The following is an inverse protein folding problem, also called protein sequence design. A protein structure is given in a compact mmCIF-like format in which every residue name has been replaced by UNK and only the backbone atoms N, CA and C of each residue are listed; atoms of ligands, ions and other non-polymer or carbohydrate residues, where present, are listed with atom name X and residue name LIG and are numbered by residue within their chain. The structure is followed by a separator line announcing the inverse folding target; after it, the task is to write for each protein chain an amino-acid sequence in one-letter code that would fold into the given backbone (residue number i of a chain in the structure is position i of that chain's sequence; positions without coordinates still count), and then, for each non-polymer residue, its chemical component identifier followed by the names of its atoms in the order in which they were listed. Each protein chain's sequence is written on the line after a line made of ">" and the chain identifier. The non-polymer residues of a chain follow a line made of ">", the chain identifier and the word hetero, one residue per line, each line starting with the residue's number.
data_IF_042237335727
#
_entry.id   IF_042237335727
#
_cell.length_a   1.000
_cell.length_b   1.000
_cell.length_c   1.000
_cell.angle_alpha   90.00
_cell.angle_beta   90.00
_cell.angle_gamma   90.00
#
_symmetry.space_group_name_H-M   'P 1'
#
loop_
_entity.id
_entity.type
_entity.pdbx_description
1 polymer ?
#
# COMPACT_ATOMS: atom_id res chain seq x y z
N UNK A 1 30.15 -29.91 -77.71
CA UNK A 1 28.88 -30.60 -78.03
C UNK A 1 28.21 -30.71 -76.20
N UNK A 2 26.99 -30.10 -76.48
CA UNK A 2 26.21 -30.18 -74.93
C UNK A 2 26.50 -29.37 -73.83
N UNK A 3 26.75 -28.03 -73.51
CA UNK A 3 26.51 -27.46 -71.90
C UNK A 3 24.97 -27.79 -71.70
N UNK A 4 24.74 -28.60 -70.66
CA UNK A 4 23.39 -28.47 -69.58
C UNK A 4 23.65 -28.47 -68.45
N UNK A 5 22.97 -27.65 -67.48
CA UNK A 5 22.31 -27.70 -66.12
C UNK A 5 23.81 -27.60 -64.95
N UNK A 6 23.86 -26.42 -64.85
CA UNK A 6 24.41 -26.17 -63.04
C UNK A 6 23.38 -24.45 -63.12
N UNK A 7 22.10 -24.74 -62.98
CA UNK A 7 21.15 -23.88 -62.08
C UNK A 7 20.24 -24.53 -61.15
N UNK A 8 20.55 -24.38 -59.57
CA UNK A 8 19.79 -25.07 -59.28
C UNK A 8 20.40 -25.34 -57.69
N UNK A 9 21.32 -24.74 -57.35
CA UNK A 9 21.88 -24.54 -56.00
C UNK A 9 22.29 -23.44 -54.89
N UNK A 10 21.65 -22.25 -55.92
CA UNK A 10 21.76 -20.65 -55.46
C UNK A 10 20.37 -20.46 -54.73
N UNK A 11 19.18 -21.02 -55.10
CA UNK A 11 17.82 -20.36 -53.93
C UNK A 11 17.45 -20.74 -52.66
N UNK A 12 18.08 -22.09 -52.55
CA UNK A 12 18.18 -22.60 -51.11
C UNK A 12 19.06 -22.23 -49.70
N UNK A 13 19.83 -20.89 -50.03
CA UNK A 13 20.25 -20.90 -49.24
C UNK A 13 20.15 -19.38 -48.50
N UNK A 14 18.97 -18.47 -49.43
CA UNK A 14 18.49 -17.33 -48.83
C UNK A 14 17.41 -17.45 -47.97
N UNK A 15 16.69 -18.71 -47.99
CA UNK A 15 15.75 -18.59 -47.11
C UNK A 15 16.09 -18.99 -45.29
N UNK A 16 16.86 -19.19 -44.50
CA UNK A 16 18.09 -19.60 -43.04
C UNK A 16 17.45 -18.68 -42.58
N UNK A 17 18.12 -17.29 -43.35
CA UNK A 17 18.88 -15.65 -42.70
C UNK A 17 17.19 -15.12 -41.97
N UNK A 18 16.24 -15.61 -42.06
CA UNK A 18 15.31 -15.14 -41.80
C UNK A 18 14.14 -15.28 -40.59
N UNK A 19 14.89 -16.47 -39.63
CA UNK A 19 14.10 -16.87 -38.56
C UNK A 19 14.95 -16.77 -37.09
N UNK A 20 16.18 -16.11 -37.21
CA UNK A 20 16.90 -15.68 -35.94
C UNK A 20 16.75 -13.97 -35.31
N UNK A 21 15.57 -13.10 -35.44
CA UNK A 21 15.03 -11.97 -35.10
C UNK A 21 14.21 -12.60 -34.40
N UNK A 22 13.90 -12.83 -33.44
CA UNK A 22 12.91 -13.34 -32.42
C UNK A 22 13.13 -13.64 -31.12
N UNK A 23 14.11 -13.50 -30.20
CA UNK A 23 14.34 -13.10 -28.72
C UNK A 23 15.54 -12.26 -28.63
N UNK A 24 14.62 -10.95 -28.84
CA UNK A 24 14.59 -10.02 -28.11
C UNK A 24 13.98 -10.20 -27.02
N UNK A 25 14.48 -10.87 -25.68
CA UNK A 25 13.93 -10.88 -24.59
C UNK A 25 12.87 -9.02 -24.23
N UNK A 26 11.88 -8.71 -24.60
CA UNK A 26 11.44 -7.69 -23.90
C UNK A 26 12.21 -7.42 -22.45
N UNK A 27 12.82 -6.93 -22.03
CA UNK A 27 13.27 -5.90 -21.05
C UNK A 27 11.82 -5.35 -20.62
N UNK A 28 11.03 -5.91 -19.73
CA UNK A 28 9.86 -5.49 -19.05
C UNK A 28 10.14 -4.40 -19.00
N UNK A 29 10.00 -3.04 -19.41
CA UNK A 29 10.04 -1.62 -19.49
C UNK A 29 9.83 -1.41 -18.20
N UNK A 30 10.27 -0.75 -16.84
CA UNK A 30 9.67 -0.56 -15.70
C UNK A 30 8.57 0.14 -16.12
N UNK A 31 7.43 -0.31 -15.34
CA UNK A 31 6.19 0.13 -15.31
C UNK A 31 6.13 1.49 -15.01
N UNK A 32 6.27 2.58 -15.33
CA UNK A 32 5.80 3.86 -14.50
C UNK A 32 4.97 4.30 -14.30
N UNK A 33 4.50 4.88 -13.12
CA UNK A 33 3.90 5.15 -12.36
C UNK A 33 2.71 6.53 -13.30
N UNK A 34 1.60 6.71 -13.04
CA UNK A 34 0.69 7.24 -13.61
C UNK A 34 0.96 8.96 -13.46
N UNK A 35 0.65 9.84 -14.25
CA UNK A 35 1.60 11.13 -14.81
C UNK A 35 -0.14 12.05 -14.70
N UNK A 36 0.38 13.13 -13.90
CA UNK A 36 -0.69 14.46 -13.89
C UNK A 36 -0.98 14.75 -15.05
N UNK A 37 -2.49 14.95 -15.37
CA UNK A 37 -3.13 15.60 -16.74
C UNK A 37 -2.74 17.20 -16.21
N UNK A 38 -4.14 17.34 -16.85
CA UNK A 38 -4.40 19.33 -16.04
C UNK A 38 -5.24 19.10 -14.66
N UNK A 39 -5.62 18.15 -13.97
CA UNK A 39 -5.86 17.94 -12.74
C UNK A 39 -4.77 16.79 -12.24
N UNK A 40 -4.65 17.16 -10.86
CA UNK A 40 -3.97 16.00 -9.85
C UNK A 40 -4.93 15.31 -9.39
N UNK A 41 -5.13 13.51 -9.82
CA UNK A 41 -5.82 13.04 -9.35
C UNK A 41 -5.64 11.92 -8.17
N UNK A 42 -5.65 12.03 -6.87
CA UNK A 42 -5.70 11.47 -5.58
C UNK A 42 -6.32 10.26 -5.45
N UNK A 43 -6.28 9.51 -5.14
CA UNK A 43 -7.15 7.96 -5.60
C UNK A 43 -7.13 7.97 -3.47
N UNK A 44 -8.49 7.57 -2.81
CA UNK A 44 -8.80 7.53 -1.52
C UNK A 44 -9.31 6.25 -1.56
N UNK A 45 -8.96 5.16 -0.74
CA UNK A 45 -8.77 3.92 -0.76
C UNK A 45 -9.30 3.66 0.39
N UNK A 46 -10.50 3.84 1.25
CA UNK A 46 -10.98 3.87 2.58
C UNK A 46 -11.74 3.24 2.98
N UNK A 47 -11.74 2.94 4.29
CA UNK A 47 -12.74 2.10 5.08
C UNK A 47 -13.93 2.62 5.49
N UNK A 48 -14.63 3.40 4.07
CA UNK A 48 -16.15 4.35 4.69
C UNK A 48 -17.18 3.75 5.01
N UNK A 49 -17.11 2.35 5.14
CA UNK A 49 -18.16 1.37 5.89
C UNK A 49 -17.05 -0.09 6.24
N UNK A 50 -18.37 -0.70 7.34
CA UNK A 50 -17.77 -1.97 8.23
C UNK A 50 -17.24 -1.72 9.28
N UNK A 51 -16.10 -2.86 9.82
CA UNK A 51 -15.55 -2.26 11.08
C UNK A 51 -14.89 -1.07 11.80
N UNK A 52 -14.34 -0.88 10.76
CA UNK A 52 -13.49 0.59 10.67
C UNK A 52 -14.46 1.70 10.31
N UNK A 53 -15.27 1.52 9.61
CA UNK A 53 -15.39 2.79 8.96
C UNK A 53 -15.93 4.28 9.75
N UNK A 54 -15.69 4.16 11.12
CA UNK A 54 -15.67 5.55 11.67
C UNK A 54 -14.11 5.78 12.05
N UNK A 55 -13.09 5.43 11.53
CA UNK A 55 -11.69 5.81 10.59
C UNK A 55 -11.71 6.36 9.54
N UNK A 56 -12.12 5.59 8.60
CA UNK A 56 -12.51 6.10 7.23
C UNK A 56 -13.08 7.40 7.11
N UNK A 57 -14.00 7.70 7.81
CA UNK A 57 -15.03 9.04 8.05
C UNK A 57 -14.34 10.13 8.58
N UNK A 58 -13.48 9.91 10.00
CA UNK A 58 -12.74 11.05 10.30
C UNK A 58 -11.88 11.40 8.92
N UNK A 59 -10.96 10.29 8.97
CA UNK A 59 -9.96 10.56 7.74
C UNK A 59 -10.01 11.20 6.37
N UNK A 60 -11.67 10.71 5.63
CA UNK A 60 -11.94 11.88 4.97
C UNK A 60 -12.22 13.16 5.16
N UNK A 61 -12.74 13.63 6.46
CA UNK A 61 -12.58 15.24 6.40
C UNK A 61 -11.41 15.90 6.81
N UNK A 62 -10.52 15.12 7.22
CA UNK A 62 -8.87 15.66 6.43
C UNK A 62 -8.69 15.76 5.11
N UNK A 63 -8.70 14.80 4.84
CA UNK A 63 -8.11 14.26 3.42
C UNK A 63 -9.17 15.96 2.57
N UNK A 64 -10.09 15.90 2.69
CA UNK A 64 -11.20 16.71 2.13
C UNK A 64 -10.73 18.56 2.02
N UNK A 65 -10.25 18.22 3.48
CA UNK A 65 -9.89 19.93 4.07
C UNK A 65 -8.79 20.17 3.41
N UNK A 66 -7.97 19.57 3.66
CA UNK A 66 -6.78 19.55 3.30
C UNK A 66 -6.83 19.78 1.29
N UNK A 67 -7.45 19.08 0.80
CA UNK A 67 -7.46 19.25 -0.41
C UNK A 67 -8.28 20.77 -1.09
N UNK A 68 -9.59 21.17 -0.36
CA UNK A 68 -10.05 22.50 -0.04
C UNK A 68 -9.19 23.03 -0.19
N UNK A 69 -8.23 23.34 0.86
CA UNK A 69 -7.03 24.64 1.51
C UNK A 69 -6.22 24.79 0.11
N UNK A 70 -5.76 23.51 -0.07
CA UNK A 70 -4.21 23.29 -1.48
C UNK A 70 -5.31 23.81 -2.28
N UNK A 71 -6.45 23.64 -2.99
CA UNK A 71 -7.28 24.13 -4.51
C UNK A 71 -7.48 25.19 -4.20
N UNK A 72 -8.02 26.16 -3.21
CA UNK A 72 -8.19 27.81 -2.92
C UNK A 72 -6.85 28.53 -3.16
N UNK A 73 -6.09 27.40 -2.53
CA UNK A 73 -4.26 28.53 -3.10
C UNK A 73 -3.91 28.17 -4.51
N UNK A 74 -4.98 28.04 -5.09
CA UNK A 74 -4.67 27.72 -6.52
C UNK A 74 -4.61 26.37 -7.15
N UNK A 75 -3.92 25.79 -5.95
CA UNK A 75 -3.30 24.01 -6.61
C UNK A 75 -2.08 24.01 -6.92
N UNK A 76 -1.55 23.26 -6.34
CA UNK A 76 -0.05 22.50 -6.75
C UNK A 76 0.60 23.19 -7.74
N UNK A 77 1.72 23.81 -7.79
CA UNK A 77 2.71 24.05 -8.98
C UNK A 77 3.63 22.92 -9.25
N UNK A 78 2.92 22.59 -10.75
CA UNK A 78 3.76 21.96 -11.48
C UNK A 78 4.64 21.81 -12.48
N UNK A 79 5.80 22.14 -12.52
CA UNK A 79 6.53 22.47 -13.29
C UNK A 79 6.08 24.21 -13.81
N UNK A 80 5.89 25.11 -13.10
CA UNK A 80 5.54 26.25 -13.19
C UNK A 80 3.78 26.32 -13.49
N UNK A 81 3.21 25.72 -13.36
CA UNK A 81 1.64 25.82 -13.83
C UNK A 81 1.17 24.52 -12.50
N UNK A 82 -0.20 25.89 -12.42
CA UNK A 82 -0.66 25.26 -10.71
C UNK A 82 -1.84 24.78 -11.40
N UNK A 83 -1.90 23.37 -10.44
CA UNK A 83 -2.60 22.32 -11.30
C UNK A 83 -3.47 22.08 -9.53
N UNK A 84 -5.24 21.88 -9.59
CA UNK A 84 -6.20 21.29 -9.02
C UNK A 84 -5.67 19.75 -8.78
N UNK A 85 -5.79 19.59 -7.48
CA UNK A 85 -6.35 18.41 -6.72
C UNK A 85 -7.86 17.77 -6.61
N UNK A 86 -7.51 16.98 -7.57
CA UNK A 86 -9.22 16.10 -7.70
C UNK A 86 -9.15 14.88 -6.90
N UNK A 87 -9.85 14.59 -5.53
CA UNK A 87 -9.93 13.55 -4.87
C UNK A 87 -10.70 12.84 -5.66
N UNK A 88 -10.52 11.33 -5.17
CA UNK A 88 -11.65 10.35 -6.02
C UNK A 88 -11.85 9.21 -4.50
N UNK A 89 -12.60 9.50 -4.17
CA UNK A 89 -12.89 8.26 -2.54
C UNK A 89 -13.63 6.78 -3.50
N UNK A 90 -13.16 5.72 -2.56
CA UNK A 90 -13.99 4.74 -2.74
C UNK A 90 -13.73 3.95 -1.52
N UNK A 91 -14.96 3.29 -1.44
CA UNK A 91 -15.30 2.29 0.16
C UNK A 91 -14.45 1.39 -0.19
N UNK A 92 -13.30 0.57 0.89
CA UNK A 92 -13.11 -0.61 0.54
C UNK A 92 -13.89 -1.49 1.72
N UNK A 93 -14.91 -1.32 2.21
CA UNK A 93 -16.11 -1.74 3.71
C UNK A 93 -15.38 -2.96 4.00
N UNK A 94 -14.23 -2.16 4.99
CA UNK A 94 -13.19 -2.74 5.74
C UNK A 94 -12.67 -4.25 5.54
N UNK A 95 -12.20 -4.58 4.20
CA UNK A 95 -12.57 -5.76 3.63
C UNK A 95 -11.06 -5.96 2.78
N UNK A 96 -10.28 -6.49 2.97
CA UNK A 96 -8.40 -6.71 2.26
C UNK A 96 -8.61 -6.92 0.95
N UNK A 97 -10.10 -8.02 0.16
CA UNK A 97 -10.18 -8.50 -0.74
C UNK A 97 -10.70 -7.09 -1.84
N UNK A 98 -11.74 -6.89 -1.10
CA UNK A 98 -12.30 -5.21 -1.47
C UNK A 98 -10.98 -4.21 -1.93
N UNK A 99 -10.05 -4.10 -0.63
CA UNK A 99 -9.36 -2.88 -0.62
C UNK A 99 -8.09 -2.96 -1.52
N UNK A 100 -7.91 -4.58 -2.04
CA UNK A 100 -7.05 -4.54 -3.14
C UNK A 100 -7.74 -4.15 -4.52
N UNK A 101 -9.14 -4.80 -5.11
CA UNK A 101 -9.65 -4.38 -5.94
C UNK A 101 -9.90 -2.74 -6.03
N UNK A 102 -10.01 -1.79 -5.09
CA UNK A 102 -10.32 -0.75 -5.13
C UNK A 102 -8.93 -0.58 -5.64
N UNK A 103 -7.72 -0.76 -5.09
CA UNK A 103 -6.34 -0.14 -5.23
C UNK A 103 -6.28 -0.96 -6.53
N UNK A 104 -6.46 -1.69 -7.45
CA UNK A 104 -6.26 -1.97 -8.89
C UNK A 104 -7.36 -0.97 -9.65
N UNK A 105 -8.58 -0.56 -9.40
CA UNK A 105 -9.29 -0.07 -10.05
C UNK A 105 -8.58 2.12 -9.67
N UNK A 106 -8.44 2.24 -8.88
CA UNK A 106 -7.91 4.01 -8.20
C UNK A 106 -6.31 3.87 -9.74
N UNK A 107 -5.88 2.85 -9.26
CA UNK A 107 -4.58 2.95 -10.58
C UNK A 107 -4.70 2.66 -12.01
N UNK A 108 -5.41 2.17 -12.36
CA UNK A 108 -5.60 1.33 -13.74
C UNK A 108 -6.43 1.89 -14.54
N UNK A 109 -7.88 2.29 -13.55
CA UNK A 109 -9.16 2.71 -14.23
C UNK A 109 -9.13 4.24 -13.94
N UNK A 110 -9.24 4.63 -13.04
CA UNK A 110 -9.13 6.23 -12.76
C UNK A 110 -7.70 7.02 -13.38
N UNK A 111 -6.78 6.05 -13.12
CA UNK A 111 -5.10 7.07 -13.22
C UNK A 111 -4.96 7.98 -12.10
N UNK A 112 -4.80 7.71 -10.53
CA UNK A 112 -4.05 8.26 -9.73
C UNK A 112 -3.35 8.34 -10.32
N UNK A 113 -2.32 9.31 -9.30
CA UNK A 113 -0.49 9.78 -8.92
C UNK A 113 -0.07 9.05 -7.93
N UNK A 114 -0.97 8.93 -6.83
CA UNK A 114 -0.76 8.33 -5.09
C UNK A 114 -2.28 8.19 -5.21
N UNK A 115 -2.26 7.03 -4.08
CA UNK A 115 -3.71 7.07 -3.33
C UNK A 115 -3.34 7.34 -1.47
N UNK A 116 -3.61 7.62 -1.07
CA UNK A 116 -4.32 7.60 0.44
C UNK A 116 -5.33 6.80 1.20
N UNK A 117 -4.82 5.85 2.57
CA UNK A 117 -5.03 4.89 2.88
C UNK A 117 -4.74 3.68 1.61
N UNK A 118 -5.39 2.68 2.63
CA UNK A 118 -6.07 2.33 3.84
C UNK A 118 -5.40 2.87 5.20
N UNK A 119 -6.91 3.04 6.32
CA UNK A 119 -6.47 3.49 7.29
C UNK A 119 -6.22 1.68 8.07
N UNK A 120 -6.61 0.96 7.74
CA UNK A 120 -6.21 -0.75 8.64
C UNK A 120 -5.10 -0.64 8.29
N UNK A 121 -3.42 -1.55 9.06
CA UNK A 121 -3.37 -2.31 8.84
C UNK A 121 -3.58 -3.29 7.82
N UNK A 122 -4.16 -4.32 8.09
CA UNK A 122 -4.75 -5.35 7.11
C UNK A 122 -5.05 -5.32 5.85
N UNK A 123 -6.02 -4.22 5.39
CA UNK A 123 -6.53 -3.38 4.47
C UNK A 123 -5.34 -3.01 3.36
N UNK A 124 -4.58 -2.34 4.20
CA UNK A 124 -2.99 -1.27 3.91
C UNK A 124 -2.06 -2.55 3.07
N UNK A 125 -2.03 -3.38 4.08
CA UNK A 125 -0.80 -4.55 3.37
C UNK A 125 -1.58 -5.49 1.90
N UNK A 126 -2.80 -5.22 1.76
CA UNK A 126 -3.58 -6.13 1.06
C UNK A 126 -3.41 -5.38 -0.81
N UNK A 127 -3.19 -3.96 -0.27
CA UNK A 127 -2.97 -3.01 -0.98
C UNK A 127 -1.18 -2.85 -1.87
N UNK A 128 -0.16 -3.19 -1.28
CA UNK A 128 1.13 -3.46 -1.20
C UNK A 128 1.33 -3.74 -2.48
N UNK A 129 0.87 -5.22 -3.49
CA UNK A 129 1.17 -6.05 -4.34
C UNK A 129 0.72 -4.90 -5.90
N UNK A 130 -0.29 -4.00 -5.44
CA UNK A 130 -0.69 -3.17 -6.88
C UNK A 130 -0.13 -2.05 -6.72
N UNK A 131 0.24 -1.40 -5.82
CA UNK A 131 1.21 -0.48 -5.53
C UNK A 131 2.62 -0.68 -6.01
N UNK A 132 3.02 -1.50 -6.09
CA UNK A 132 4.38 -2.33 -6.26
C UNK A 132 4.44 -2.58 -7.95
N UNK A 133 3.52 -3.11 -8.37
CA UNK A 133 3.03 -3.36 -9.96
C UNK A 133 3.09 -2.63 -10.79
N UNK A 134 1.84 -1.43 -10.07
CA UNK A 134 1.75 0.19 -10.75
C UNK A 134 2.39 0.93 -10.80
N UNK A 135 3.66 1.12 -9.28
CA UNK A 135 4.55 2.09 -9.58
C UNK A 135 3.83 3.67 -9.22
N UNK A 136 2.44 3.15 -8.77
CA UNK A 136 1.73 4.18 -8.16
C UNK A 136 1.93 4.46 -6.54
N UNK A 137 2.79 5.20 -6.13
CA UNK A 137 2.91 5.05 -4.24
C UNK A 137 1.15 5.48 -3.92
N UNK A 138 1.46 4.54 -2.33
CA UNK A 138 -0.07 4.38 -1.37
C UNK A 138 0.57 5.44 0.09
N UNK A 139 -0.33 6.52 0.73
CA UNK A 139 0.62 6.76 2.04
C UNK A 139 -0.82 6.19 3.23
N UNK A 140 -0.45 5.36 3.37
CA UNK A 140 -1.44 4.97 4.77
C UNK A 140 -1.42 6.53 6.51
N UNK A 141 -1.89 6.99 6.99
CA UNK A 141 -2.28 7.62 7.97
C UNK A 141 -1.88 6.99 9.27
N UNK A 142 -2.86 5.95 9.00
CA UNK A 142 -2.80 5.37 10.24
C UNK A 142 -2.94 3.87 10.48
N UNK A 143 -2.08 3.41 9.33
CA UNK A 143 -1.00 1.42 9.64
C UNK A 143 -0.40 1.86 10.49
N UNK A 144 -0.27 0.55 11.86
CA UNK A 144 0.90 0.99 12.80
C UNK A 144 1.49 -0.30 12.60
N UNK A 145 1.77 -1.42 11.56
CA UNK A 145 2.15 -2.73 11.75
C UNK A 145 3.92 -2.31 11.36
N UNK A 146 5.09 -2.42 12.65
CA UNK A 146 6.00 -2.27 12.75
C UNK A 146 7.11 -2.84 10.92
N UNK A 147 6.33 -3.72 9.36
CA UNK A 147 7.24 -3.97 8.56
C UNK A 147 6.39 -3.69 7.70
N UNK A 148 4.86 -2.87 7.90
CA UNK A 148 4.29 -2.09 6.74
C UNK A 148 4.81 -1.73 5.91
N UNK A 149 6.10 -1.64 5.51
CA UNK A 149 6.50 -0.47 4.35
C UNK A 149 7.73 -1.50 4.41
N UNK A 150 7.95 -2.70 5.19
CA UNK A 150 9.56 -3.62 4.57
C UNK A 150 8.42 -5.07 4.07
N UNK A 151 9.08 -5.32 2.98
CA UNK A 151 9.08 -6.71 2.76
C UNK A 151 9.53 -7.50 3.77
N UNK A 152 9.11 -9.04 3.57
CA UNK A 152 9.74 -10.26 4.39
C UNK A 152 11.33 -10.43 4.45
N UNK A 153 11.67 -9.63 3.25
CA UNK A 153 13.56 -9.64 4.12
C UNK A 153 13.81 -8.45 4.80
N UNK A 154 13.21 -7.30 4.78
CA UNK A 154 13.53 -6.19 5.84
C UNK A 154 13.68 -4.80 4.68
N UNK A 155 13.55 -5.51 3.16
CA UNK A 155 14.04 -4.27 2.34
C UNK A 155 12.75 -3.13 2.07
N UNK A 156 13.01 -2.34 1.51
CA UNK A 156 11.85 -1.23 1.69
C UNK A 156 10.88 -1.29 0.67
N UNK A 157 9.65 -1.32 0.50
CA UNK A 157 8.90 -1.04 -0.42
C UNK A 157 8.88 0.04 -1.14
N UNK A 158 9.11 0.35 -2.07
CA UNK A 158 9.44 1.78 -2.97
C UNK A 158 8.45 2.48 -3.41
N UNK A 159 7.17 1.80 -2.78
CA UNK A 159 5.45 2.83 -3.17
C UNK A 159 4.81 2.66 -2.33
N UNK A 160 5.57 2.31 -0.68
CA UNK A 160 4.39 2.17 0.18
C UNK A 160 5.05 3.29 1.41
N UNK A 161 4.21 3.99 1.70
CA UNK A 161 4.75 5.30 2.70
C UNK A 161 3.54 5.32 4.03
N UNK A 162 3.61 5.57 5.34
CA UNK A 162 3.27 5.65 6.32
C UNK A 162 3.58 7.12 6.73
N UNK A 163 2.18 7.35 7.40
CA UNK A 163 2.73 8.93 8.20
C UNK A 163 2.24 8.78 9.72
N UNK A 164 2.39 7.93 10.45
CA UNK A 164 2.06 7.40 11.62
C UNK A 164 2.92 6.81 12.49
N UNK A 165 2.94 6.51 13.70
CA UNK A 165 4.12 5.85 14.34
C UNK A 165 4.21 4.35 14.44
N UNK A 166 4.81 3.61 14.93
CA UNK A 166 4.64 2.39 14.84
C UNK A 166 4.06 1.62 16.03
N UNK A 167 3.59 0.19 15.96
CA UNK A 167 2.69 -0.15 16.70
C UNK A 167 3.43 -0.90 18.47
N UNK A 168 4.99 -0.65 18.06
CA UNK A 168 5.84 -0.95 18.88
C UNK A 168 5.92 -0.27 19.84
N UNK A 169 6.18 0.81 19.48
CA UNK A 169 6.16 2.66 19.75
C UNK A 169 4.64 2.67 20.68
N UNK A 170 3.77 2.38 20.56
CA UNK A 170 2.28 2.63 21.39
C UNK A 170 2.33 1.34 22.41
N UNK A 171 2.72 0.28 22.22
CA UNK A 171 3.13 -0.75 23.01
C UNK A 171 3.68 -0.67 24.70
N UNK A 172 5.30 -0.38 23.80
CA UNK A 172 6.09 0.36 24.68
C UNK A 172 6.01 1.15 25.32
N UNK A 173 5.14 1.91 25.03
CA UNK A 173 4.58 3.30 25.94
C UNK A 173 3.23 3.10 26.77
N UNK A 174 2.31 2.20 26.40
CA UNK A 174 2.03 1.60 27.25
C UNK A 174 2.82 1.25 28.76
N UNK A 175 3.51 -0.25 28.21
CA UNK A 175 3.97 -1.01 29.23
C UNK A 175 4.57 0.31 30.44
N UNK A 176 5.59 0.94 29.50
CA UNK A 176 6.56 2.24 30.52
C UNK A 176 5.17 2.68 31.42
N UNK A 177 4.16 3.32 30.82
CA UNK A 177 3.33 3.98 31.71
C UNK A 177 2.63 3.19 32.83
N UNK A 178 2.20 1.60 32.47
CA UNK A 178 1.89 1.02 33.42
C UNK A 178 2.87 0.82 34.57
N UNK A 179 3.86 0.39 34.23
CA UNK A 179 4.95 0.51 35.22
C UNK A 179 5.49 1.48 36.09
N UNK A 180 5.90 2.82 35.20
CA UNK A 180 6.44 3.57 35.89
C UNK A 180 5.38 5.10 36.42
N UNK A 181 4.16 5.00 35.54
CA UNK A 181 3.53 5.94 36.33
C UNK A 181 2.36 4.96 36.89
N UNK A 182 1.71 4.04 36.68
CA UNK A 182 0.60 3.17 37.73
C UNK A 182 1.31 2.49 38.46
N UNK A 183 2.55 2.08 38.87
CA UNK A 183 3.30 1.49 39.51
C UNK A 183 3.24 -0.36 39.49
N UNK A 184 2.14 -0.48 38.28
CA UNK A 184 1.65 -1.85 38.43
C UNK A 184 2.94 -2.88 38.01
N UNK A 185 2.77 -4.07 39.27
CA UNK A 185 3.98 -5.06 38.52
C UNK A 185 3.84 -6.30 38.11
N UNK A 186 2.21 -6.43 37.84
CA UNK A 186 1.67 -7.51 37.41
C UNK A 186 0.58 -6.79 36.25
N UNK A 187 0.28 -7.77 34.83
CA UNK A 187 -0.75 -6.98 34.03
C UNK A 187 -1.00 -8.29 33.61
N UNK A 188 -2.79 -8.07 33.13
CA UNK A 188 -3.06 -9.04 31.84
C UNK A 188 -3.58 -8.83 30.32
N UNK A 189 -2.84 -9.26 29.69
CA UNK A 189 -3.34 -8.80 28.48
C UNK A 189 -4.73 -9.84 27.62
N UNK A 190 -5.74 -8.75 26.99
CA UNK A 190 -6.50 -9.11 26.34
C UNK A 190 -6.36 -8.31 25.01
N UNK A 191 -6.43 -8.64 23.59
CA UNK A 191 -6.11 -8.71 22.59
C UNK A 191 -6.80 -9.48 21.57
N UNK A 192 -6.84 -8.88 20.58
CA UNK A 192 -7.62 -8.84 19.47
C UNK A 192 -6.47 -9.67 18.55
N UNK A 193 -6.59 -10.96 18.23
CA UNK A 193 -5.99 -11.57 17.30
C UNK A 193 -6.13 -12.04 15.64
N UNK A 194 -7.47 -11.48 15.67
CA UNK A 194 -7.93 -11.34 14.04
C UNK A 194 -7.19 -9.78 13.57
N UNK A 195 -6.62 -8.87 14.10
CA UNK A 195 -5.60 -8.01 13.40
C UNK A 195 -3.93 -8.10 13.54
N UNK A 196 -3.34 -7.26 12.66
CA UNK A 196 -2.47 -7.50 13.03
C UNK A 196 -1.43 -6.50 14.24
N UNK A 197 -2.51 -5.39 14.38
CA UNK A 197 -2.58 -3.88 15.25
C UNK A 197 -2.52 -4.80 16.71
N UNK A 198 -3.55 -5.58 16.83
CA UNK A 198 -3.98 -5.79 18.04
C UNK A 198 -2.88 -6.59 18.80
N UNK A 199 -2.16 -7.63 17.74
CA UNK A 199 -1.26 -8.94 18.13
C UNK A 199 0.21 -7.87 18.27
N UNK A 200 0.70 -7.25 17.37
CA UNK A 200 1.34 -5.81 17.47
C UNK A 200 1.75 -5.30 18.79
N UNK A 201 0.52 -4.41 19.36
CA UNK A 201 0.78 -3.99 20.40
C UNK A 201 0.54 -4.79 21.25
N UNK A 202 0.35 -5.70 21.54
CA UNK A 202 0.62 -7.15 22.69
C UNK A 202 1.29 -7.40 22.67
N UNK A 203 2.15 -7.68 21.70
CA UNK A 203 3.84 -7.93 21.48
C UNK A 203 4.84 -7.25 22.00
N UNK A 204 4.29 -5.69 21.74
CA UNK A 204 5.23 -5.06 21.95
C UNK A 204 5.42 -4.73 23.72
N UNK A 205 3.88 -4.70 24.13
CA UNK A 205 3.66 -4.52 25.81
C UNK A 205 4.19 -5.40 26.28
N UNK A 206 4.39 -7.01 26.03
CA UNK A 206 4.96 -7.91 26.44
C UNK A 206 6.34 -7.68 26.45
N UNK A 207 6.92 -7.57 25.81
CA UNK A 207 8.68 -7.12 25.55
C UNK A 207 9.15 -5.62 26.65
N UNK A 208 8.11 -5.28 26.80
CA UNK A 208 8.40 -3.58 27.09
C UNK A 208 8.41 -3.59 28.59
N UNK A 209 7.03 -4.78 29.25
CA UNK A 209 6.67 -4.76 30.39
C UNK A 209 7.86 -5.51 31.74
N UNK A 210 8.30 -4.08 32.37
CA UNK A 210 9.11 -4.27 33.10
C UNK A 210 8.70 -5.04 34.44
N UNK A 211 7.30 -5.39 34.99
CA UNK A 211 6.43 -6.12 35.87
C UNK A 211 6.41 -7.88 35.01
N UNK A 212 5.49 -8.20 35.44
CA UNK A 212 5.17 -9.84 35.29
C UNK A 212 3.80 -10.03 34.36
N UNK A 213 3.73 -10.24 33.15
CA UNK A 213 2.37 -10.21 32.50
C UNK A 213 1.83 -11.83 32.92
N UNK A 214 1.07 -12.05 33.66
CA UNK A 214 0.10 -13.27 34.32
C UNK A 214 -0.64 -13.74 33.49
N UNK A 215 -1.34 -13.14 32.72
CA UNK A 215 -2.02 -13.94 31.43
C UNK A 215 -1.99 -13.08 30.38
N UNK A 216 -2.23 -14.14 29.37
CA UNK A 216 -3.01 -13.79 27.71
C UNK A 216 -3.66 -14.08 27.07
N UNK A 217 -4.71 -13.32 27.02
CA UNK A 217 -6.21 -14.12 26.61
C UNK A 217 -6.31 -13.22 25.21
N UNK A 218 -6.93 -14.24 24.22
CA UNK A 218 -7.65 -13.13 22.52
C UNK A 218 -9.24 -13.51 22.26
N UNK A 219 -9.44 -12.48 21.86
CA UNK A 219 -10.61 -12.86 20.90
C UNK A 219 -10.65 -11.99 19.53
N UNK A 220 -11.69 -12.57 18.72
CA UNK A 220 -11.67 -12.07 17.44
C UNK A 220 -13.10 -10.91 17.26
N UNK A 221 -12.55 -9.86 16.24
CA UNK A 221 -13.30 -8.96 15.78
C UNK A 221 -14.73 -9.59 16.00
N UNK A 222 -15.85 -8.89 16.80
CA UNK A 222 -17.68 -9.82 16.77
C UNK A 222 -17.69 -10.65 17.99
N UNK A 223 -16.59 -10.79 18.51
CA UNK A 223 -16.91 -11.83 19.83
C UNK A 223 -17.90 -11.45 20.86
N UNK A 224 -18.54 -11.99 21.80
CA UNK A 224 -19.66 -11.55 22.47
C UNK A 224 -18.96 -11.91 24.01
#
# INVERSE_FOLDING_TARGET
>A
MKIKKMTGFAAAIMMCSAFMAGCTSKTSAATKGNQAGDTIKIGVNMEFSGAAGGYGQQEKNGIQLAVDEINAKGGVNVNGKKKKIKAIYRDNKSSTSTSSSVATQLTTQDKVVATIGPATTNDGTATIPTANKTCVPFLSASATAPDFTLDKNGKVHPYVFRAYFKGDYQGSSAAKFAYETLKAKRAAILADNSSDYGIGIAKAFKQYFKGTVVDTQYFQAGDK
#
